data_IF_776574368147
#
_entry.id   IF_776574368147
#
_cell.length_a   1.000
_cell.length_b   1.000
_cell.length_c   1.000
_cell.angle_alpha   90.00
_cell.angle_beta   90.00
_cell.angle_gamma   90.00
#
_symmetry.space_group_name_H-M   'P 1'
#
loop_
_entity.id
_entity.type
_entity.pdbx_description
1 polymer ?
#
# COMPACT_ATOMS: atom_id res chain seq x y z
N UNK A 1 35.78 39.88 2.30
CA UNK A 1 36.91 40.57 1.66
C UNK A 1 37.57 40.14 0.58
N UNK A 2 38.10 38.41 0.73
CA UNK A 2 39.15 37.77 0.04
C UNK A 2 38.06 37.30 -1.20
N UNK A 3 36.98 36.88 -1.19
CA UNK A 3 35.71 36.50 -2.02
C UNK A 3 35.65 37.71 -2.94
N UNK A 4 35.78 39.00 -3.03
CA UNK A 4 35.24 40.07 -3.68
C UNK A 4 36.91 40.03 -5.12
N UNK A 5 37.42 39.90 -3.93
CA UNK A 5 38.80 40.14 -4.57
C UNK A 5 39.62 39.03 -5.48
N UNK A 6 39.07 37.46 -5.14
CA UNK A 6 38.96 36.57 -5.82
C UNK A 6 38.12 36.65 -7.06
N UNK A 7 37.18 36.73 -6.80
CA UNK A 7 36.14 37.66 -8.34
C UNK A 7 36.43 38.71 -8.95
N UNK A 8 37.23 39.73 -8.43
CA UNK A 8 37.60 40.96 -9.32
C UNK A 8 38.74 40.28 -10.28
N UNK A 9 39.81 39.72 -9.68
CA UNK A 9 40.75 39.01 -10.38
C UNK A 9 40.58 38.11 -11.33
N UNK A 10 39.54 37.19 -11.24
CA UNK A 10 39.05 36.46 -12.39
C UNK A 10 38.35 36.72 -13.14
N UNK A 11 37.65 38.04 -13.13
CA UNK A 11 36.84 39.02 -14.43
C UNK A 11 38.00 39.38 -14.61
N UNK A 12 38.79 40.06 -14.73
CA UNK A 12 40.37 40.34 -15.06
C UNK A 12 41.08 39.43 -16.00
N UNK A 13 41.34 38.38 -15.20
CA UNK A 13 41.73 37.86 -16.03
C UNK A 13 41.14 36.62 -17.24
N UNK A 14 39.11 36.95 -17.31
CA UNK A 14 38.27 36.14 -18.26
C UNK A 14 38.62 36.90 -20.17
N UNK A 15 39.22 35.81 -20.69
CA UNK A 15 39.33 36.80 -21.69
C UNK A 15 37.89 36.53 -22.60
N UNK A 16 36.93 35.98 -22.24
CA UNK A 16 35.64 35.69 -22.60
C UNK A 16 34.38 36.99 -21.60
N UNK A 17 34.85 37.66 -21.02
CA UNK A 17 34.18 38.70 -20.23
C UNK A 17 33.31 39.76 -21.65
N UNK A 18 32.46 39.60 -21.22
CA UNK A 18 31.17 40.72 -21.93
C UNK A 18 31.71 41.93 -22.32
N UNK A 19 32.06 42.47 -21.39
CA UNK A 19 33.08 43.82 -21.92
C UNK A 19 34.13 43.74 -22.71
N UNK A 20 34.91 43.19 -22.77
CA UNK A 20 35.83 42.96 -23.56
C UNK A 20 35.80 42.22 -25.33
N UNK A 21 34.27 41.99 -25.71
CA UNK A 21 33.89 41.66 -26.88
C UNK A 21 33.34 42.79 -27.66
N UNK A 22 33.62 43.90 -27.04
CA UNK A 22 32.91 45.20 -27.63
C UNK A 22 34.28 45.93 -28.48
N UNK A 23 34.03 46.25 -29.41
CA UNK A 23 35.10 47.36 -30.10
C UNK A 23 36.06 48.04 -29.28
N UNK A 24 37.83 48.04 -29.67
CA UNK A 24 38.59 49.28 -28.71
C UNK A 24 38.10 50.39 -28.54
N UNK A 25 37.45 50.52 -29.81
CA UNK A 25 37.41 52.40 -29.96
C UNK A 25 36.07 52.66 -28.96
N UNK A 26 34.91 51.71 -28.83
CA UNK A 26 33.70 51.79 -27.62
C UNK A 26 34.07 52.04 -26.57
N UNK A 27 35.46 51.01 -25.92
CA UNK A 27 35.91 50.68 -24.51
C UNK A 27 36.96 52.10 -24.28
N UNK A 28 37.59 52.96 -25.04
CA UNK A 28 37.88 53.83 -24.98
C UNK A 28 36.94 55.38 -24.96
N UNK A 29 36.54 55.04 -25.62
CA UNK A 29 35.01 56.53 -25.71
C UNK A 29 34.38 56.26 -24.14
N UNK A 30 33.98 54.72 -23.62
CA UNK A 30 33.32 54.51 -22.52
C UNK A 30 34.23 54.65 -21.24
N UNK A 31 35.42 54.82 -21.37
CA UNK A 31 36.51 55.04 -20.05
C UNK A 31 36.93 56.15 -19.68
N UNK A 32 36.80 57.14 -20.79
CA UNK A 32 36.93 58.66 -20.60
C UNK A 32 35.27 59.18 -20.56
N UNK A 33 33.71 58.59 -20.82
CA UNK A 33 32.46 59.00 -20.47
C UNK A 33 31.89 58.19 -19.18
N UNK A 34 32.47 57.97 -18.28
CA UNK A 34 32.38 57.64 -16.53
C UNK A 34 32.00 55.89 -16.85
N UNK A 35 32.10 55.03 -17.50
CA UNK A 35 32.06 53.81 -17.76
C UNK A 35 31.05 53.53 -17.27
N UNK A 36 29.68 53.99 -18.16
CA UNK A 36 28.38 53.49 -18.63
C UNK A 36 28.54 51.95 -18.89
N UNK A 37 28.62 51.77 -20.44
CA UNK A 37 28.86 50.96 -20.79
C UNK A 37 29.18 49.49 -20.05
N UNK A 38 30.32 49.85 -19.38
CA UNK A 38 30.87 48.72 -18.17
C UNK A 38 29.92 48.36 -17.35
N UNK A 39 29.36 49.31 -16.70
CA UNK A 39 28.44 49.32 -15.73
C UNK A 39 26.92 48.02 -16.01
N UNK A 40 26.59 48.64 -17.34
CA UNK A 40 25.51 48.00 -18.33
C UNK A 40 25.95 46.42 -18.31
N UNK A 41 27.62 46.26 -19.08
CA UNK A 41 27.85 45.02 -19.22
C UNK A 41 27.45 44.29 -17.95
N UNK A 42 28.02 44.81 -16.92
CA UNK A 42 28.61 43.98 -15.62
C UNK A 42 26.77 43.73 -14.70
N UNK A 43 25.63 44.38 -15.24
CA UNK A 43 24.40 44.31 -14.69
C UNK A 43 23.96 42.96 -15.96
N UNK A 44 24.11 43.24 -16.73
CA UNK A 44 23.65 41.74 -17.64
C UNK A 44 24.57 40.51 -17.51
N UNK A 45 25.86 40.66 -17.43
CA UNK A 45 26.66 39.64 -17.21
C UNK A 45 26.36 39.17 -16.25
N UNK A 46 25.91 39.69 -14.46
CA UNK A 46 25.16 39.28 -13.40
C UNK A 46 24.20 38.45 -13.26
N UNK A 47 23.77 38.69 -14.45
CA UNK A 47 22.27 37.71 -15.05
C UNK A 47 22.83 36.90 -15.47
N UNK A 48 23.60 36.59 -16.31
CA UNK A 48 24.23 35.56 -17.00
C UNK A 48 25.24 34.66 -16.18
N UNK A 49 25.77 35.01 -15.02
CA UNK A 49 26.17 34.12 -14.12
C UNK A 49 25.51 33.54 -12.99
N UNK A 50 24.11 34.00 -12.59
CA UNK A 50 23.27 33.88 -11.67
C UNK A 50 22.15 32.84 -12.46
N UNK A 51 21.93 32.84 -13.88
CA UNK A 51 21.18 31.60 -14.81
C UNK A 51 22.20 30.32 -14.77
N UNK A 52 23.90 30.42 -15.06
CA UNK A 52 25.14 29.65 -14.83
C UNK A 52 25.02 29.11 -13.89
N UNK A 53 24.97 29.35 -12.80
CA UNK A 53 24.80 29.36 -11.13
C UNK A 53 23.61 28.42 -10.71
N UNK A 54 22.52 28.57 -11.74
CA UNK A 54 21.55 27.85 -11.35
C UNK A 54 21.37 26.74 -12.44
N UNK A 55 21.84 27.04 -13.41
CA UNK A 55 22.13 25.56 -14.00
C UNK A 55 22.86 24.41 -13.08
N UNK A 56 24.13 24.93 -12.95
CA UNK A 56 25.00 24.15 -12.15
C UNK A 56 24.22 23.58 -10.82
N UNK A 57 23.57 24.41 -10.40
CA UNK A 57 22.88 23.77 -9.33
C UNK A 57 21.66 23.15 -9.11
N UNK A 58 21.45 22.75 -10.17
CA UNK A 58 20.40 21.75 -10.81
C UNK A 58 20.92 20.08 -10.70
N UNK A 59 22.28 20.21 -11.19
CA UNK A 59 22.86 19.23 -10.85
C UNK A 59 23.41 18.34 -9.37
N UNK A 60 23.83 19.40 -8.77
CA UNK A 60 23.89 19.20 -7.32
C UNK A 60 22.74 18.94 -6.66
N UNK A 61 21.54 19.46 -6.87
CA UNK A 61 20.60 19.06 -6.38
C UNK A 61 20.20 17.95 -6.25
N UNK A 62 20.30 17.51 -7.51
CA UNK A 62 19.63 15.96 -8.04
C UNK A 62 20.58 14.62 -7.24
N UNK A 63 21.80 14.81 -6.85
CA UNK A 63 22.97 14.71 -5.85
C UNK A 63 22.44 14.57 -4.42
N UNK A 64 21.87 13.21 -4.22
CA UNK A 64 21.46 13.12 -2.25
C UNK A 64 23.11 12.92 -1.93
N UNK A 65 23.78 13.95 -1.16
CA UNK A 65 24.50 14.05 0.10
C UNK A 65 24.16 14.58 0.90
N UNK A 66 23.59 13.27 1.34
CA UNK A 66 23.97 13.29 3.04
C UNK A 66 25.01 13.52 3.97
N UNK A 67 25.34 14.20 4.15
CA UNK A 67 26.52 14.36 5.27
C UNK A 67 27.85 14.85 4.52
N UNK A 68 28.11 15.71 4.27
CA UNK A 68 29.06 16.48 3.73
C UNK A 68 29.20 17.85 4.61
N UNK A 69 30.19 17.97 5.24
CA UNK A 69 30.82 19.43 6.07
C UNK A 69 30.83 20.51 4.86
N UNK A 70 31.29 20.06 3.62
CA UNK A 70 31.92 20.32 2.55
C UNK A 70 30.66 21.23 1.73
N UNK A 71 29.51 20.57 1.43
CA UNK A 71 28.32 21.00 0.60
C UNK A 71 27.92 22.34 0.58
N UNK A 72 28.71 22.91 -0.26
CA UNK A 72 27.89 24.44 -0.61
C UNK A 72 26.39 24.91 -0.76
N UNK A 73 26.84 26.04 0.49
CA UNK A 73 25.02 26.73 0.37
C UNK A 73 24.42 26.61 -1.34
N UNK A 74 23.47 25.91 -1.24
CA UNK A 74 22.60 26.06 -2.62
C UNK A 74 21.51 27.51 -2.74
N UNK A 75 21.93 28.09 -3.16
CA UNK A 75 21.62 30.06 -2.80
C UNK A 75 20.07 30.16 -3.90
N UNK A 76 20.29 28.74 -4.97
CA UNK A 76 19.10 28.90 -5.68
C UNK A 76 17.85 27.98 -5.53
N UNK A 77 18.26 27.12 -4.70
CA UNK A 77 17.19 26.25 -4.30
C UNK A 77 15.96 26.59 -4.30
N UNK A 78 15.70 27.74 -3.72
CA UNK A 78 13.85 27.97 -4.22
C UNK A 78 13.65 28.29 -5.56
N UNK A 79 14.39 28.71 -6.05
CA UNK A 79 14.07 28.86 -7.44
C UNK A 79 13.73 28.06 -8.42
N UNK A 80 14.60 27.08 -8.21
CA UNK A 80 14.48 25.63 -9.21
C UNK A 80 13.06 25.08 -9.00
N UNK A 81 12.84 25.00 -7.41
CA UNK A 81 11.59 25.15 -6.90
C UNK A 81 10.35 25.68 -7.25
N UNK A 82 10.34 26.63 -7.63
CA UNK A 82 9.78 27.66 -8.27
C UNK A 82 9.25 27.20 -9.78
N UNK A 83 10.58 26.90 -10.66
CA UNK A 83 10.41 26.38 -11.80
C UNK A 83 9.95 24.80 -11.96
N UNK A 84 9.51 24.33 -11.29
CA UNK A 84 8.73 23.01 -10.75
C UNK A 84 7.59 23.38 -10.68
N UNK A 85 6.92 24.53 -10.48
CA UNK A 85 5.68 24.93 -10.09
C UNK A 85 5.45 24.76 -8.35
N UNK A 86 6.20 24.89 -7.74
CA UNK A 86 6.52 24.88 -6.04
C UNK A 86 6.63 25.54 -6.24
N UNK A 87 5.72 26.84 -5.77
CA UNK A 87 5.87 28.31 -5.35
C UNK A 87 5.76 28.05 -3.29
N UNK A 88 7.01 28.62 -2.65
CA UNK A 88 7.27 28.37 -1.62
C UNK A 88 7.43 29.90 -0.71
N UNK A 89 6.31 30.34 -0.02
CA UNK A 89 7.02 31.85 0.57
C UNK A 89 8.56 31.50 1.30
N UNK A 90 9.01 33.16 1.18
CA UNK A 90 10.79 33.00 2.02
C UNK A 90 10.54 32.75 3.27
N UNK A 91 11.40 31.72 3.76
CA UNK A 91 11.40 31.08 4.77
C UNK A 91 12.52 31.63 5.37
N UNK A 92 11.96 32.30 6.96
CA UNK A 92 13.85 32.13 7.55
C UNK A 92 14.14 34.02 6.75
N UNK A 93 12.97 35.44 6.44
CA UNK A 93 13.45 36.53 6.06
C UNK A 93 14.56 37.32 6.03
N UNK A 94 14.55 37.13 7.14
CA UNK A 94 15.68 37.76 8.69
C UNK A 94 16.36 36.50 8.82
N UNK A 95 17.12 36.02 7.95
CA UNK A 95 18.00 34.78 8.30
C UNK A 95 19.56 35.69 8.92
N UNK A 96 20.06 36.60 8.30
CA UNK A 96 20.89 37.40 8.81
C UNK A 96 20.51 38.23 10.23
N UNK A 97 19.90 38.50 10.67
CA UNK A 97 19.30 38.98 11.33
C UNK A 97 18.88 38.04 12.82
N UNK A 98 18.74 36.60 12.60
CA UNK A 98 18.58 35.68 13.17
C UNK A 98 19.98 34.75 14.04
N UNK A 99 20.37 34.81 12.96
CA UNK A 99 21.83 34.44 12.99
C UNK A 99 23.16 35.94 14.15
N UNK A 100 22.69 36.73 13.94
CA UNK A 100 23.31 38.11 14.75
C UNK A 100 22.58 37.37 16.18
N UNK A 101 21.42 37.39 16.51
CA UNK A 101 20.63 36.87 17.24
C UNK A 101 21.53 35.86 18.29
N UNK A 102 21.61 35.04 17.49
CA UNK A 102 22.15 33.44 17.88
C UNK A 102 23.58 33.57 18.15
N UNK A 103 24.58 34.45 17.79
CA UNK A 103 25.87 34.50 18.34
C UNK A 103 25.98 35.37 19.44
N UNK A 104 24.61 35.78 20.08
CA UNK A 104 25.03 36.60 21.15
C UNK A 104 25.16 35.58 22.13
N UNK A 105 24.55 34.54 22.18
CA UNK A 105 24.95 33.67 23.40
C UNK A 105 25.95 32.21 23.05
N UNK A 106 26.76 32.88 23.80
CA UNK A 106 28.36 32.03 23.61
C UNK A 106 27.83 30.66 24.38
N UNK A 107 27.08 30.37 24.90
CA UNK A 107 26.69 29.13 26.09
C UNK A 107 25.64 28.15 25.36
N UNK A 108 25.34 28.32 24.02
CA UNK A 108 24.82 27.42 23.47
C UNK A 108 25.64 27.26 21.88
N UNK A 109 25.79 26.10 21.60
CA UNK A 109 26.64 25.44 20.18
C UNK A 109 25.16 25.09 19.31
N UNK A 110 25.12 25.42 17.94
CA UNK A 110 24.37 25.35 17.07
C UNK A 110 25.11 24.45 16.21
N UNK A 111 24.48 23.47 15.36
CA UNK A 111 25.50 22.71 14.51
C UNK A 111 25.62 23.08 12.84
N UNK A 112 24.76 24.71 12.76
CA UNK A 112 25.20 24.51 11.17
C UNK A 112 24.80 26.13 11.32
N UNK A 113 24.37 26.87 10.12
CA UNK A 113 24.72 27.60 9.46
C UNK A 113 23.00 27.86 9.41
N UNK A 114 22.17 28.84 10.22
CA UNK A 114 20.46 29.00 9.30
C UNK A 114 20.26 28.68 8.12
N UNK A 115 21.37 29.65 6.99
CA UNK A 115 21.18 29.62 5.63
C UNK A 115 21.63 28.04 5.09
N UNK A 116 22.31 27.22 6.05
CA UNK A 116 22.34 26.01 5.72
C UNK A 116 21.08 25.35 5.79
N UNK A 117 20.50 25.72 6.71
CA UNK A 117 19.04 24.81 7.49
C UNK A 117 18.15 25.26 6.16
N UNK A 118 18.29 25.94 6.06
CA UNK A 118 17.39 27.10 4.68
C UNK A 118 17.53 26.17 3.61
N UNK A 119 18.68 26.02 3.18
CA UNK A 119 19.28 25.54 1.72
C UNK A 119 18.45 23.51 1.77
N UNK A 120 19.08 22.87 3.03
CA UNK A 120 18.75 21.84 3.26
C UNK A 120 17.01 21.09 3.14
N UNK A 121 16.36 22.45 3.97
CA UNK A 121 14.80 21.82 3.81
C UNK A 121 14.46 21.80 2.00
N UNK A 122 14.81 23.54 1.71
CA UNK A 122 14.55 23.40 0.21
C UNK A 122 14.89 21.81 -0.59
N UNK A 123 15.93 21.64 -0.06
CA UNK A 123 16.87 20.60 -1.16
C UNK A 123 15.94 19.00 -1.06
N UNK A 124 15.29 19.29 0.84
CA UNK A 124 14.61 17.98 1.13
C UNK A 124 13.32 18.05 0.43
N UNK A 125 12.72 19.46 0.20
CA UNK A 125 11.32 19.19 -0.58
C UNK A 125 11.53 18.94 -2.11
N UNK A 126 12.60 19.59 -2.80
CA UNK A 126 12.82 19.05 -4.26
C UNK A 126 12.92 17.69 -4.22
N UNK A 127 13.81 16.56 -3.31
CA UNK A 127 13.98 15.51 -3.71
C UNK A 127 12.62 14.91 -3.58
N UNK A 128 11.46 15.21 -2.51
CA UNK A 128 10.35 14.69 -2.52
C UNK A 128 9.83 15.28 -3.01
N UNK A 129 9.39 15.99 -4.36
CA UNK A 129 8.53 16.64 -4.78
C UNK A 129 7.93 16.25 -5.60
N UNK A 130 8.31 14.98 -6.12
CA UNK A 130 7.52 13.99 -7.02
C UNK A 130 6.86 13.22 -6.25
N UNK A 131 6.81 12.80 -5.35
CA UNK A 131 6.00 12.18 -4.30
C UNK A 131 4.98 12.95 -3.52
N UNK A 132 5.34 14.19 -3.69
CA UNK A 132 4.20 14.87 -2.47
C UNK A 132 3.13 15.63 -4.05
N UNK A 133 3.62 15.71 -5.23
CA UNK A 133 2.66 15.84 -6.38
C UNK A 133 2.16 14.56 -6.46
N UNK A 134 2.58 13.30 -6.63
CA UNK A 134 1.80 12.30 -6.55
C UNK A 134 0.62 11.52 -5.41
N UNK A 135 1.40 12.23 -4.33
CA UNK A 135 -0.30 12.21 -3.63
C UNK A 135 -0.82 13.51 -3.02
N UNK A 136 -0.85 14.46 -3.81
CA UNK A 136 -1.68 15.55 -3.42
C UNK A 136 -2.92 15.43 -3.43
N UNK A 137 -3.26 16.02 -2.29
CA UNK A 137 -4.60 15.76 -1.84
C UNK A 137 -5.04 15.07 -0.67
N UNK A 138 -3.88 14.00 -0.76
CA UNK A 138 -4.18 13.17 0.95
C UNK A 138 -3.46 13.22 1.83
N UNK A 139 -3.55 12.68 2.90
CA UNK A 139 -3.01 13.08 4.11
C UNK A 139 -1.39 12.74 3.82
N UNK A 140 -0.94 12.08 3.32
CA UNK A 140 0.35 10.88 2.94
C UNK A 140 1.01 12.26 2.22
N UNK A 141 0.34 13.05 1.55
CA UNK A 141 1.38 14.53 0.75
C UNK A 141 1.88 15.38 1.86
N UNK A 142 0.62 15.76 2.70
CA UNK A 142 1.42 17.04 4.12
C UNK A 142 2.14 16.07 5.11
N UNK A 143 2.28 14.57 5.41
CA UNK A 143 2.90 14.06 6.28
C UNK A 143 4.56 14.18 5.31
N UNK A 144 4.70 13.53 4.39
CA UNK A 144 5.91 14.09 3.44
C UNK A 144 6.47 15.46 3.84
N UNK A 145 5.32 16.00 3.53
CA UNK A 145 5.66 17.80 3.24
C UNK A 145 6.52 17.83 4.73
N UNK A 146 5.67 18.19 6.03
CA UNK A 146 6.16 18.63 7.11
C UNK A 146 7.69 18.04 7.07
N UNK A 147 7.84 16.31 7.17
CA UNK A 147 9.16 15.31 6.47
C UNK A 147 10.43 16.35 6.03
N UNK A 148 10.15 17.04 5.37
CA UNK A 148 11.38 17.64 4.58
C UNK A 148 11.65 19.03 5.52
N UNK A 149 10.86 19.27 6.69
CA UNK A 149 11.37 20.22 7.74
C UNK A 149 12.01 19.44 9.02
N UNK A 150 11.94 17.97 8.65
CA UNK A 150 12.69 17.45 9.58
C UNK A 150 11.61 17.22 10.79
N UNK A 151 9.99 17.11 10.75
CA UNK A 151 9.31 16.99 11.76
C UNK A 151 9.20 15.74 11.45
N UNK A 152 8.77 14.77 12.52
CA UNK A 152 8.35 13.53 12.50
C UNK A 152 6.89 13.65 12.69
N UNK A 153 6.53 12.25 11.94
CA UNK A 153 4.92 11.92 12.07
C UNK A 153 4.10 11.88 12.93
N UNK A 154 5.14 11.78 14.12
CA UNK A 154 4.45 11.57 15.79
C UNK A 154 4.22 12.61 16.78
N UNK A 155 4.82 13.94 15.95
CA UNK A 155 4.52 15.52 16.08
C UNK A 155 3.92 16.51 15.73
N UNK A 156 2.88 15.68 14.23
CA UNK A 156 2.08 16.21 13.80
C UNK A 156 0.57 15.65 13.46
N UNK A 157 -0.37 16.05 14.39
CA UNK A 157 -1.82 16.00 14.68
C UNK A 157 -2.37 16.77 13.51
N UNK A 158 -2.46 16.13 12.24
CA UNK A 158 -3.66 16.30 11.12
C UNK A 158 -5.32 16.05 11.66
N UNK A 159 -6.09 17.26 11.39
CA UNK A 159 -7.66 16.95 11.38
C UNK A 159 -7.90 17.21 9.95
N UNK A 160 -8.62 16.30 9.23
CA UNK A 160 -9.33 16.47 7.99
C UNK A 160 -10.93 16.94 8.28
N UNK A 161 -11.07 17.76 7.88
CA UNK A 161 -12.64 17.75 7.84
C UNK A 161 -13.39 17.63 6.42
N UNK A 162 -14.46 17.71 6.73
CA UNK A 162 -15.37 17.44 5.14
C UNK A 162 -16.68 17.37 5.83
N UNK A 163 -17.32 18.40 4.47
CA UNK A 163 -18.54 18.80 4.74
C UNK A 163 -20.15 18.16 4.90
N UNK A 164 -19.82 16.99 4.50
CA UNK A 164 -20.93 16.22 4.44
C UNK A 164 -21.10 14.82 4.69
N UNK A 165 -19.43 14.44 5.48
CA UNK A 165 -19.37 13.16 5.76
C UNK A 165 -18.75 12.96 7.86
N UNK A 166 -19.31 12.33 8.54
CA UNK A 166 -19.47 12.23 9.41
C UNK A 166 -18.00 11.09 9.60
N UNK A 167 -16.79 11.37 9.85
CA UNK A 167 -15.50 10.66 10.37
C UNK A 167 -15.52 10.34 11.79
N UNK A 168 -15.91 8.89 11.99
CA UNK A 168 -15.27 8.54 13.41
C UNK A 168 -13.29 8.67 13.84
N UNK A 169 -13.20 10.05 14.34
CA UNK A 169 -11.34 10.01 14.31
C UNK A 169 -11.44 9.27 15.43
N UNK A 170 -10.50 8.39 15.37
CA UNK A 170 -9.66 7.93 16.08
C UNK A 170 -8.06 8.90 16.48
N UNK A 171 -8.00 8.89 17.69
CA UNK A 171 -6.58 9.95 18.26
C UNK A 171 -5.35 9.26 18.16
N UNK A 172 -5.26 7.46 17.83
CA UNK A 172 -4.11 7.03 17.64
C UNK A 172 -4.18 6.21 15.78
N UNK A 173 -3.63 7.03 15.20
CA UNK A 173 -3.46 7.08 13.54
C UNK A 173 -1.67 6.88 13.57
N UNK A 174 -1.42 5.54 13.66
CA UNK A 174 -0.21 5.32 13.44
C UNK A 174 -0.30 5.27 11.89
N UNK A 175 0.25 4.94 10.50
CA UNK A 175 -0.15 4.52 9.07
C UNK A 175 1.23 4.11 9.29
N UNK A 176 1.23 2.95 9.78
CA UNK A 176 2.48 1.93 9.38
C UNK A 176 2.00 1.42 7.69
N UNK A 177 2.64 1.79 6.51
CA UNK A 177 3.03 1.09 5.32
C UNK A 177 4.00 0.04 5.25
N UNK A 178 3.05 -1.40 5.96
CA UNK A 178 3.57 -2.62 5.71
C UNK A 178 3.61 -2.73 4.53
N UNK A 179 5.22 -3.12 3.80
CA UNK A 179 5.28 -4.08 2.60
C UNK A 179 4.78 -5.23 2.49
N UNK A 180 3.47 -5.80 2.26
CA UNK A 180 2.99 -7.76 2.50
C UNK A 180 3.29 -8.01 0.90
N UNK A 181 3.71 -9.41 1.11
CA UNK A 181 3.80 -10.09 -0.21
C UNK A 181 2.60 -10.47 -0.27
N UNK A 182 2.46 -11.08 -1.47
CA UNK A 182 1.16 -11.13 -2.28
C UNK A 182 1.15 -12.06 -3.37
N UNK A 183 0.27 -12.72 -3.82
CA UNK A 183 0.48 -13.76 -4.53
C UNK A 183 0.26 -13.07 -6.15
N UNK A 184 0.59 -12.31 -6.48
CA UNK A 184 -0.06 -11.86 -8.15
C UNK A 184 -0.19 -12.25 -9.03
N UNK A 185 -1.35 -13.01 -9.28
CA UNK A 185 -2.15 -14.03 -10.29
C UNK A 185 -2.56 -12.87 -11.60
N UNK A 186 -2.51 -11.43 -11.41
CA UNK A 186 -2.51 -10.26 -12.80
C UNK A 186 -1.61 -10.20 -13.45
N UNK A 187 -1.06 -11.68 -14.22
CA UNK A 187 -0.32 -11.47 -15.57
C UNK A 187 -0.60 -12.89 -16.61
N UNK A 188 -0.65 -12.57 -17.92
CA UNK A 188 -0.67 -13.34 -18.78
C UNK A 188 -0.48 -15.05 -17.96
N UNK A 189 0.57 -15.49 -17.87
CA UNK A 189 1.01 -16.24 -17.69
C UNK A 189 1.38 -17.13 -16.11
N UNK A 190 0.45 -16.25 -15.54
CA UNK A 190 0.07 -16.24 -13.70
C UNK A 190 -0.91 -16.94 -13.90
N UNK A 191 -2.03 -16.49 -14.85
CA UNK A 191 -3.58 -17.15 -14.51
C UNK A 191 -4.06 -18.23 -14.29
N UNK A 192 -3.09 -18.95 -13.99
CA UNK A 192 -3.08 -20.57 -13.92
C UNK A 192 -2.45 -20.96 -12.30
N UNK A 193 -1.66 -19.86 -11.51
CA UNK A 193 -1.04 -19.96 -10.69
C UNK A 193 -1.66 -20.48 -9.53
N UNK A 194 -1.51 -21.48 -9.02
CA UNK A 194 -1.84 -21.99 -7.29
C UNK A 194 -0.89 -22.13 -6.32
N UNK A 195 -1.15 -21.53 -5.30
CA UNK A 195 -0.33 -21.89 -4.15
C UNK A 195 -1.00 -23.00 -3.53
N UNK A 196 -0.77 -23.75 -2.72
CA UNK A 196 -1.29 -24.96 -1.94
C UNK A 196 -0.88 -25.12 -0.75
N UNK A 197 -0.95 -26.11 0.27
CA UNK A 197 -0.63 -26.27 1.51
C UNK A 197 -0.06 -27.55 1.31
N UNK A 198 1.25 -27.67 1.48
CA UNK A 198 2.36 -28.22 1.62
C UNK A 198 2.90 -28.54 2.63
N UNK A 199 3.92 -29.55 3.19
CA UNK A 199 4.95 -29.81 4.10
C UNK A 199 5.78 -31.36 3.85
N UNK A 200 7.15 -30.92 4.36
CA UNK A 200 7.99 -32.29 3.89
C UNK A 200 8.08 -32.52 4.80
N UNK A 201 7.49 -33.28 6.10
CA UNK A 201 7.18 -33.79 6.65
C UNK A 201 5.96 -34.80 7.47
N UNK A 202 4.90 -35.17 6.06
CA UNK A 202 3.89 -36.22 5.99
C UNK A 202 2.69 -35.15 6.93
N UNK A 203 2.86 -34.63 7.25
CA UNK A 203 1.34 -33.70 7.84
C UNK A 203 1.47 -32.45 7.68
N UNK A 204 0.64 -32.81 5.83
CA UNK A 204 0.30 -31.35 5.11
C UNK A 204 -0.86 -30.90 5.07
N UNK A 205 -1.75 -31.14 5.76
CA UNK A 205 -3.49 -30.86 6.15
C UNK A 205 -4.17 -30.90 7.33
N UNK A 206 -5.12 -29.84 7.54
CA UNK A 206 -5.83 -29.79 8.40
C UNK A 206 -6.29 -30.87 9.01
N UNK A 207 -6.00 -31.05 9.84
CA UNK A 207 -6.88 -32.28 10.37
C UNK A 207 -8.16 -32.33 11.04
N UNK A 208 -9.08 -32.74 10.91
CA UNK A 208 -10.60 -32.90 11.50
C UNK A 208 -9.82 -34.20 13.10
N UNK A 209 -10.68 -33.31 14.27
CA UNK A 209 -10.94 -34.39 15.45
C UNK A 209 -11.62 -35.32 14.63
N UNK A 210 -11.58 -36.41 14.79
CA UNK A 210 -11.72 -38.22 14.69
C UNK A 210 -12.26 -38.43 16.06
N UNK A 211 -11.79 -38.05 17.67
CA UNK A 211 -12.19 -38.22 18.87
C UNK A 211 -13.37 -37.99 18.51
N UNK A 212 -14.11 -38.39 19.82
CA UNK A 212 -15.37 -37.98 19.99
C UNK A 212 -15.84 -37.39 21.01
N UNK A 213 -14.52 -36.85 21.82
CA UNK A 213 -14.64 -35.67 23.02
C UNK A 213 -14.10 -34.12 22.48
N UNK A 214 -13.54 -33.85 21.87
CA UNK A 214 -12.95 -33.10 20.97
C UNK A 214 -13.58 -32.37 19.62
N UNK A 215 -14.76 -32.18 19.07
CA UNK A 215 -15.35 -31.91 17.81
C UNK A 215 -15.26 -30.30 17.74
N UNK A 216 -14.72 -29.74 16.80
CA UNK A 216 -14.61 -28.20 16.28
C UNK A 216 -15.53 -28.26 16.21
N UNK A 217 -16.16 -27.20 16.92
CA UNK A 217 -17.45 -26.97 17.02
C UNK A 217 -17.47 -25.45 15.48
N UNK A 218 -16.79 -25.08 14.95
CA UNK A 218 -17.10 -24.18 14.03
C UNK A 218 -15.16 -23.81 13.23
N UNK A 219 -15.56 -23.29 12.30
CA UNK A 219 -13.92 -23.21 11.05
C UNK A 219 -14.25 -21.85 10.76
N UNK A 220 -13.79 -21.29 10.69
CA UNK A 220 -13.43 -19.63 9.29
C UNK A 220 -11.97 -20.08 8.46
N UNK A 221 -11.83 -19.63 7.08
CA UNK A 221 -11.21 -19.25 6.44
C UNK A 221 -11.54 -17.84 5.76
N UNK A 222 -10.34 -17.50 6.13
CA UNK A 222 -10.09 -15.95 5.69
C UNK A 222 -9.05 -15.54 4.30
N UNK A 223 -9.21 -14.84 3.22
CA UNK A 223 -8.26 -14.25 2.71
C UNK A 223 -8.76 -13.02 2.46
N UNK A 224 -7.25 -11.94 2.17
CA UNK A 224 -7.62 -11.16 1.20
C UNK A 224 -6.99 -11.19 0.08
N UNK A 225 -8.41 -10.24 -0.68
CA UNK A 225 -8.27 -9.95 -2.32
C UNK A 225 -7.96 -8.88 -2.86
N UNK A 226 -6.87 -8.45 -3.44
CA UNK A 226 -6.80 -7.11 -3.91
C UNK A 226 -7.54 -7.10 -5.56
N UNK A 227 -8.28 -6.51 -6.43
CA UNK A 227 -8.49 -6.85 -6.99
C UNK A 227 -8.00 -5.30 -8.61
N UNK A 228 -6.67 -5.89 -9.28
CA UNK A 228 -5.99 -4.82 -9.58
C UNK A 228 -7.17 -3.91 -10.47
N UNK A 229 -6.50 -2.70 -11.22
CA UNK A 229 -7.37 -1.92 -11.78
C UNK A 229 -7.36 -2.82 -13.34
N UNK A 230 -8.64 -2.75 -13.87
CA UNK A 230 -8.84 -3.27 -15.09
C UNK A 230 -8.81 -2.33 -16.21
N UNK A 231 -8.07 -2.03 -16.88
CA UNK A 231 -7.93 -0.99 -17.92
C UNK A 231 -9.19 -1.34 -19.02
N UNK A 232 -9.65 -0.41 -19.99
CA UNK A 232 -9.93 -0.31 -21.13
C UNK A 232 -9.53 -0.88 -22.10
N UNK A 233 -10.25 -1.44 -23.23
CA UNK A 233 -9.75 -1.91 -24.28
C UNK A 233 -8.50 -0.95 -25.56
N UNK A 234 -8.80 0.13 -25.32
CA UNK A 234 -8.15 1.51 -25.93
C UNK A 234 -6.82 1.75 -24.74
N UNK A 235 -7.13 1.28 -23.41
CA UNK A 235 -5.81 1.85 -22.89
C UNK A 235 -5.04 1.42 -22.82
N UNK A 236 -3.81 2.05 -22.79
CA UNK A 236 -2.50 1.36 -22.59
C UNK A 236 -2.27 0.53 -21.42
N UNK A 237 -1.73 -0.65 -21.62
CA UNK A 237 -2.12 -1.55 -20.61
C UNK A 237 -2.64 -2.64 -20.51
N UNK A 238 -3.92 -2.75 -21.20
CA UNK A 238 -5.14 -3.33 -21.36
C UNK A 238 -4.24 -4.58 -21.61
N UNK A 239 -4.98 -5.63 -20.57
CA UNK A 239 -4.68 -7.22 -20.59
C UNK A 239 -5.42 -8.07 -20.58
N UNK A 240 -6.53 -8.45 -21.79
CA UNK A 240 -7.42 -9.30 -21.88
C UNK A 240 -7.36 -10.55 -21.15
N UNK A 241 -8.75 -11.00 -20.30
CA UNK A 241 -8.66 -11.97 -19.62
C UNK A 241 -9.62 -12.63 -20.00
N UNK A 242 -9.80 -13.74 -20.84
CA UNK A 242 -10.83 -14.31 -21.44
C UNK A 242 -11.78 -15.22 -20.20
N UNK A 243 -12.11 -14.57 -19.09
CA UNK A 243 -12.82 -16.06 -18.50
C UNK A 243 -13.73 -14.69 -17.37
N UNK A 244 -15.10 -15.13 -16.92
CA UNK A 244 -15.71 -14.35 -15.85
C UNK A 244 -15.28 -14.42 -14.66
N UNK A 245 -15.49 -15.97 -14.52
CA UNK A 245 -15.20 -16.61 -13.09
C UNK A 245 -13.74 -16.35 -12.41
N UNK A 246 -13.34 -15.63 -11.60
CA UNK A 246 -11.56 -15.45 -11.20
C UNK A 246 -11.59 -16.15 -9.54
N UNK A 247 -11.20 -17.34 -9.87
CA UNK A 247 -10.85 -18.07 -8.45
C UNK A 247 -10.09 -17.68 -7.60
N UNK A 248 -10.35 -17.21 -6.00
CA UNK A 248 -9.56 -16.87 -4.90
C UNK A 248 -8.92 -17.44 -3.77
N UNK A 249 -9.72 -18.53 -3.31
CA UNK A 249 -8.79 -19.45 -2.46
C UNK A 249 -10.10 -20.57 -2.03
N UNK A 250 -10.22 -21.48 -1.54
CA UNK A 250 -10.58 -22.79 -1.41
C UNK A 250 -9.84 -23.44 -0.68
N UNK A 251 -10.57 -24.67 0.01
CA UNK A 251 -10.39 -25.73 0.53
C UNK A 251 -10.63 -26.95 -0.30
N UNK A 252 -10.32 -28.23 -0.42
CA UNK A 252 -11.07 -29.36 -0.27
C UNK A 252 -10.67 -30.86 0.60
N UNK A 253 -11.16 -31.36 0.11
CA UNK A 253 -10.63 -33.22 1.28
C UNK A 253 -9.62 -33.52 0.39
N UNK A 254 -8.69 -33.53 1.60
CA UNK A 254 -7.66 -34.69 1.23
C UNK A 254 -8.61 -36.05 1.13
N UNK A 255 -7.88 -37.21 0.06
CA UNK A 255 -8.00 -38.37 -0.49
C UNK A 255 -7.66 -39.43 0.39
N UNK A 256 -6.27 -38.82 0.86
CA UNK A 256 -5.20 -39.69 1.91
C UNK A 256 -4.65 -38.76 2.72
N UNK A 257 -4.11 -39.31 4.11
CA UNK A 257 -3.39 -38.60 4.66
C UNK A 257 -1.97 -38.56 4.42
N UNK A 258 -1.38 -39.17 3.30
CA UNK A 258 -0.28 -38.69 3.00
C UNK A 258 -0.12 -37.60 1.93
N UNK A 259 1.36 -37.05 2.76
CA UNK A 259 1.90 -35.85 1.70
C UNK A 259 1.95 -35.52 0.39
N UNK A 260 2.54 -36.80 -0.22
CA UNK A 260 2.70 -37.02 -1.48
C UNK A 260 1.76 -37.16 -2.17
N UNK A 261 0.44 -37.75 -1.81
CA UNK A 261 -1.18 -37.80 -2.41
C UNK A 261 -1.26 -36.52 -2.98
N UNK A 262 -1.01 -35.98 -4.31
CA UNK A 262 -1.11 -34.57 -4.53
C UNK A 262 -3.12 -34.77 -5.35
N UNK A 263 -3.60 -35.76 -4.99
CA UNK A 263 -5.01 -35.72 -5.03
C UNK A 263 -5.89 -35.02 -4.23
N UNK A 264 -7.21 -34.73 -4.91
CA UNK A 264 -8.44 -34.14 -3.82
C UNK A 264 -9.75 -34.61 -4.51
N UNK A 265 -10.83 -34.92 -3.47
CA UNK A 265 -11.93 -34.72 -3.56
C UNK A 265 -12.39 -33.86 -4.57
N UNK A 266 -13.29 -33.48 -5.33
CA UNK A 266 -13.77 -32.79 -6.30
C UNK A 266 -14.98 -32.28 -5.80
N UNK A 267 -15.62 -32.67 -5.34
CA UNK A 267 -16.97 -32.55 -5.10
C UNK A 267 -17.49 -33.17 -3.85
N UNK A 268 -16.51 -33.83 -2.37
CA UNK A 268 -16.78 -33.53 -1.24
C UNK A 268 -16.22 -32.50 -0.42
N UNK A 269 -16.60 -32.18 0.68
CA UNK A 269 -16.22 -31.27 1.40
C UNK A 269 -15.17 -30.48 0.99
N UNK A 270 -15.60 -29.23 -0.09
CA UNK A 270 -15.08 -27.98 -1.05
C UNK A 270 -15.75 -27.27 -0.36
N UNK A 271 -15.16 -25.70 -0.21
CA UNK A 271 -15.51 -24.37 0.23
C UNK A 271 -14.35 -23.86 -1.04
N UNK A 272 -14.95 -23.33 -1.42
CA UNK A 272 -14.08 -22.02 -3.01
C UNK A 272 -15.11 -21.13 -3.04
N UNK A 273 -13.97 -19.71 -2.99
CA UNK A 273 -14.67 -18.54 -3.38
C UNK A 273 -13.89 -17.95 -4.54
N UNK A 274 -15.11 -17.40 -5.13
CA UNK A 274 -15.05 -16.82 -6.39
C UNK A 274 -15.49 -15.34 -6.67
N UNK A 275 -14.90 -14.70 -7.59
CA UNK A 275 -15.28 -13.49 -8.04
C UNK A 275 -15.65 -13.72 -9.53
N UNK A 276 -17.12 -13.50 -9.61
CA UNK A 276 -18.03 -13.54 -10.51
C UNK A 276 -17.91 -12.44 -11.10
N UNK A 277 -17.29 -12.01 -12.63
CA UNK A 277 -18.01 -10.93 -13.42
C UNK A 277 -19.10 -10.93 -14.59
N UNK A 278 -19.82 -9.74 -14.96
CA UNK A 278 -20.94 -10.11 -15.38
C UNK A 278 -20.27 -10.35 -17.13
N UNK A 279 -19.28 -9.70 -17.29
CA UNK A 279 -18.56 -9.63 -18.48
C UNK A 279 -17.16 -9.59 -18.32
N UNK A 280 -16.42 -10.32 -19.20
CA UNK A 280 -14.96 -10.37 -19.14
C UNK A 280 -13.90 -8.92 -19.23
N UNK A 281 -14.73 -8.22 -19.55
CA UNK A 281 -14.39 -6.84 -19.35
C UNK A 281 -14.94 -5.76 -18.11
N UNK A 282 -15.93 -6.02 -17.13
CA UNK A 282 -16.67 -5.80 -16.47
C UNK A 282 -15.71 -5.48 -15.13
N UNK A 283 -15.53 -4.10 -14.47
CA UNK A 283 -15.27 -3.66 -13.12
C UNK A 283 -15.90 -4.43 -12.27
N UNK A 284 -17.19 -4.24 -12.39
CA UNK A 284 -18.11 -5.49 -11.35
C UNK A 284 -18.07 -6.97 -10.92
N UNK A 285 -18.23 -7.11 -10.06
CA UNK A 285 -18.40 -8.50 -8.80
C UNK A 285 -19.27 -8.54 -8.31
N UNK A 286 -19.78 -10.03 -8.39
CA UNK A 286 -20.44 -11.02 -7.12
C UNK A 286 -19.33 -11.87 -7.23
N UNK A 287 -19.99 -12.19 -5.72
CA UNK A 287 -18.98 -13.05 -4.76
C UNK A 287 -19.77 -14.24 -5.11
N UNK A 288 -18.70 -15.09 -4.72
CA UNK A 288 -19.42 -16.68 -4.51
C UNK A 288 -18.86 -17.27 -3.64
N UNK A 289 -19.41 -18.38 -2.51
CA UNK A 289 -18.88 -19.43 -1.99
C UNK A 289 -19.54 -20.39 -2.48
N UNK A 290 -18.68 -21.35 -3.32
CA UNK A 290 -19.45 -22.60 -3.99
C UNK A 290 -18.68 -23.74 -3.34
N UNK A 291 -20.02 -24.93 -3.54
CA UNK A 291 -19.23 -26.26 -2.56
C UNK A 291 -19.94 -27.28 -2.38
N UNK A 292 -19.36 -28.27 -2.06
CA UNK A 292 -20.23 -29.22 -1.32
C UNK A 292 -19.80 -30.56 -0.24
N UNK A 293 -20.77 -30.94 0.76
CA UNK A 293 -20.00 -31.82 1.79
C UNK A 293 -21.35 -32.63 1.56
N UNK A 294 -21.36 -34.03 1.57
CA UNK A 294 -22.17 -35.08 1.98
C UNK A 294 -23.55 -35.26 1.31
N UNK A 295 -23.36 -34.86 -0.19
CA UNK A 295 -23.96 -34.98 -1.04
C UNK A 295 -24.97 -33.80 -1.54
N UNK A 296 -24.57 -32.29 -0.27
CA UNK A 296 -25.60 -31.22 -0.81
C UNK A 296 -24.66 -30.18 -0.88
N UNK A 297 -25.06 -29.67 -2.34
CA UNK A 297 -24.75 -28.32 -2.57
C UNK A 297 -24.32 -27.18 -2.15
N UNK A 298 -23.26 -26.31 -1.72
CA UNK A 298 -23.48 -25.77 -0.82
C UNK A 298 -23.44 -24.04 -2.16
N UNK A 299 -23.92 -23.09 -2.22
CA UNK A 299 -24.01 -22.37 -3.05
C UNK A 299 -24.64 -20.56 -2.43
N UNK A 300 -23.77 -19.82 -1.75
CA UNK A 300 -23.90 -18.77 -1.23
C UNK A 300 -23.39 -17.59 -2.60
N UNK A 301 -23.91 -16.29 -2.55
CA UNK A 301 -24.11 -15.75 -3.84
C UNK A 301 -24.15 -14.05 -3.14
N UNK A 302 -23.24 -13.02 -3.44
CA UNK A 302 -23.54 -11.94 -2.53
C UNK A 302 -24.48 -10.98 -3.59
N UNK A 303 -24.89 -9.78 -3.34
CA UNK A 303 -25.22 -9.06 -4.24
C UNK A 303 -23.82 -8.47 -5.43
N UNK A 304 -24.14 -7.87 -6.66
CA UNK A 304 -23.11 -7.11 -7.37
C UNK A 304 -22.62 -5.93 -6.57
N UNK A 305 -21.24 -5.73 -6.57
CA UNK A 305 -20.44 -4.59 -6.28
C UNK A 305 -20.04 -4.02 -7.28
N UNK A 306 -20.06 -2.99 -7.50
CA UNK A 306 -19.27 -1.99 -8.80
C UNK A 306 -17.82 -1.70 -8.33
N UNK A 307 -17.46 -1.46 -9.33
CA UNK A 307 -15.83 -0.98 -9.24
C UNK A 307 -15.03 -1.90 -8.55
N UNK A 308 -15.25 -2.68 -8.40
CA UNK A 308 -13.84 -4.18 -7.41
C UNK A 308 -13.10 -4.24 -8.18
N UNK A 309 -12.59 -4.09 -9.71
CA UNK A 309 -11.74 -4.09 -9.96
C UNK A 309 -11.22 -2.57 -10.91
N UNK A 310 -10.49 -2.18 -9.40
CA UNK A 310 -10.35 -0.61 -9.05
C UNK A 310 -9.61 -0.52 -7.93
N UNK A 311 -8.58 -1.26 -8.15
CA UNK A 311 -7.46 -2.06 -7.19
C UNK A 311 -8.42 -1.74 -5.45
N UNK A 312 -9.42 -2.29 -5.34
CA UNK A 312 -10.30 -2.19 -4.11
C UNK A 312 -9.83 -3.67 -3.61
N UNK A 313 -9.36 -3.70 -2.19
CA UNK A 313 -9.28 -4.62 -1.12
C UNK A 313 -10.47 -4.80 -0.41
N UNK A 314 -10.22 -6.47 -0.74
CA UNK A 314 -11.56 -7.04 -0.24
C UNK A 314 -11.30 -8.17 0.56
N UNK A 315 -11.55 -8.29 1.92
CA UNK A 315 -11.40 -9.34 3.01
C UNK A 315 -12.70 -9.93 3.18
N UNK A 316 -12.59 -11.71 2.43
CA UNK A 316 -13.52 -12.57 2.51
C UNK A 316 -12.94 -13.80 3.00
N UNK A 317 -14.27 -14.22 3.83
CA UNK A 317 -14.21 -15.48 4.93
C UNK A 317 -15.36 -16.16 4.56
N UNK A 318 -15.14 -17.43 4.47
CA UNK A 318 -15.92 -18.76 4.72
C UNK A 318 -15.83 -19.36 6.18
N UNK A 319 -17.20 -19.27 6.47
CA UNK A 319 -17.31 -19.42 8.21
C UNK A 319 -18.64 -20.92 7.87
N UNK A 320 -17.99 -22.07 9.18
CA UNK A 320 -19.02 -23.17 9.49
C UNK A 320 -19.38 -23.26 10.79
N UNK A 321 -20.48 -22.91 11.62
CA UNK A 321 -20.53 -23.29 13.03
C UNK A 321 -21.99 -23.97 12.85
N UNK A 322 -21.80 -24.16 14.35
CA UNK A 322 -23.43 -25.14 14.53
C UNK A 322 -24.09 -23.57 14.94
N UNK A 323 -25.73 -23.71 14.74
CA UNK A 323 -26.58 -22.86 15.18
C UNK A 323 -26.83 -22.56 16.25
N UNK A 324 -26.01 -23.30 17.28
CA UNK A 324 -26.10 -22.53 18.66
C UNK A 324 -25.09 -22.44 19.13
N UNK A 325 -23.71 -22.18 18.12
CA UNK A 325 -22.68 -21.42 18.88
C UNK A 325 -23.13 -20.13 19.01
N UNK A 326 -22.17 -19.22 20.06
CA UNK A 326 -20.99 -20.15 21.07
C UNK A 326 -21.93 -21.12 21.74
N UNK A 327 -21.78 -21.61 22.11
CA UNK A 327 -22.55 -22.44 23.49
C UNK A 327 -22.10 -21.95 24.70
N UNK A 328 -23.40 -22.12 25.49
CA UNK A 328 -23.04 -21.61 26.93
C UNK A 328 -23.00 -22.99 27.28
N UNK A 329 -21.42 -23.14 28.23
CA UNK A 329 -21.34 -24.28 29.11
C UNK A 329 -20.33 -25.31 27.87
N UNK A 330 -19.83 -26.26 28.97
CA UNK A 330 -19.31 -27.36 28.67
C UNK A 330 -19.80 -28.14 27.67
N UNK A 331 -19.64 -28.08 26.42
CA UNK A 331 -20.41 -29.52 25.20
C UNK A 331 -19.49 -30.43 25.65
N UNK A 332 -19.77 -31.40 26.28
CA UNK A 332 -19.73 -32.22 26.89
C UNK A 332 -20.18 -33.37 25.65
N UNK A 333 -19.70 -33.90 24.94
CA UNK A 333 -20.73 -35.37 23.75
C UNK A 333 -21.28 -34.41 22.92
N UNK A 334 -21.20 -34.68 22.17
CA UNK A 334 -21.94 -34.60 20.60
C UNK A 334 -23.09 -33.21 20.85
N UNK A 335 -23.27 -32.82 19.94
CA UNK A 335 -24.24 -31.39 19.76
C UNK A 335 -25.28 -32.41 18.97
N UNK A 336 -26.22 -33.04 19.56
CA UNK A 336 -26.75 -33.79 18.93
C UNK A 336 -27.81 -33.58 18.64
N UNK A 337 -28.05 -33.38 17.68
CA UNK A 337 -29.03 -32.82 16.73
C UNK A 337 -28.94 -30.93 16.89
N UNK A 338 -29.15 -30.74 15.68
CA UNK A 338 -29.07 -29.02 15.42
C UNK A 338 -28.84 -29.02 14.26
N UNK A 339 -28.94 -27.91 12.91
CA UNK A 339 -28.14 -27.43 12.05
C UNK A 339 -27.02 -26.75 12.30
N UNK A 340 -26.11 -26.94 10.79
CA UNK A 340 -24.88 -25.86 10.76
C UNK A 340 -25.30 -25.05 9.81
N UNK A 341 -24.74 -23.70 9.92
CA UNK A 341 -24.90 -22.72 9.25
C UNK A 341 -23.47 -22.35 8.52
N UNK A 342 -23.49 -22.16 7.40
CA UNK A 342 -22.36 -21.75 6.02
C UNK A 342 -22.32 -20.78 5.90
N UNK A 343 -21.70 -19.53 6.39
CA UNK A 343 -21.57 -17.97 5.88
C UNK A 343 -20.59 -17.75 5.18
N UNK A 344 -21.12 -17.06 4.37
CA UNK A 344 -20.11 -15.82 3.56
C UNK A 344 -20.33 -14.79 3.61
N UNK A 345 -18.56 -13.99 4.50
CA UNK A 345 -18.86 -12.46 4.70
C UNK A 345 -17.92 -12.21 3.98
N UNK A 346 -17.76 -11.00 3.03
CA UNK A 346 -16.93 -9.83 2.85
C UNK A 346 -16.69 -8.80 3.31
N UNK A 347 -15.74 -8.27 3.46
CA UNK A 347 -15.75 -6.79 3.67
C UNK A 347 -14.63 -5.79 3.16
N UNK A 348 -15.06 -4.78 2.43
CA UNK A 348 -13.96 -3.94 1.81
C UNK A 348 -13.97 -2.48 3.02
N UNK A 349 -13.09 -2.64 3.29
CA UNK A 349 -12.13 -1.43 3.89
C UNK A 349 -11.52 -0.57 3.49
N UNK A 350 -11.58 1.12 3.13
CA UNK A 350 -10.41 1.95 3.34
C UNK A 350 -10.37 3.00 3.94
N UNK A 351 -9.21 2.95 4.70
CA UNK A 351 -8.40 4.05 5.58
C UNK A 351 -9.30 3.74 7.19
N UNK A 352 -9.63 2.65 7.08
CA UNK A 352 -10.62 2.33 8.78
C UNK A 352 -12.11 2.50 8.35
N UNK A 353 -12.39 2.61 7.13
CA UNK A 353 -13.78 2.77 6.99
C UNK A 353 -14.29 1.17 6.50
N UNK A 354 -15.39 1.28 6.57
CA UNK A 354 -16.00 -0.27 6.16
C UNK A 354 -16.88 0.97 4.67
N UNK A 355 -16.31 0.68 3.83
CA UNK A 355 -17.16 0.66 2.60
C UNK A 355 -18.31 -0.12 2.28
N UNK A 356 -18.02 -1.25 1.90
CA UNK A 356 -19.00 -2.70 1.49
C UNK A 356 -19.00 -3.71 2.48
N UNK A 357 -20.13 -4.20 3.05
CA UNK A 357 -19.91 -5.50 3.66
C UNK A 357 -21.17 -6.36 3.14
N UNK A 358 -20.91 -7.78 3.27
CA UNK A 358 -22.20 -8.42 3.00
C UNK A 358 -21.81 -9.79 3.90
N UNK A 359 -22.71 -10.48 4.16
CA UNK A 359 -22.88 -11.78 4.83
C UNK A 359 -24.50 -12.47 4.49
N UNK A 360 -23.66 -13.38 3.74
CA UNK A 360 -24.95 -14.40 2.95
C UNK A 360 -24.63 -15.80 3.56
N UNK A 361 -25.87 -16.48 4.01
CA UNK A 361 -25.69 -17.55 5.07
C UNK A 361 -27.03 -18.82 4.30
N UNK A 362 -26.21 -19.80 4.24
CA UNK A 362 -27.04 -21.32 4.41
C UNK A 362 -27.37 -22.34 4.78
N UNK A 363 -28.19 -22.41 5.76
CA UNK A 363 -28.27 -23.85 6.89
C UNK A 363 -28.14 -24.98 5.89
N UNK A 364 -27.40 -25.80 6.48
CA UNK A 364 -27.10 -27.67 6.05
C UNK A 364 -27.63 -28.18 7.73
N UNK A 365 -27.72 -29.42 6.86
CA UNK A 365 -28.20 -30.28 7.75
C UNK A 365 -26.88 -30.98 9.09
N UNK A 366 -26.63 -31.72 10.33
CA UNK A 366 -25.87 -31.92 11.14
C UNK A 366 -25.15 -32.73 10.53
N UNK A 367 -25.06 -33.93 9.34
CA UNK A 367 -24.27 -34.63 8.71
C UNK A 367 -23.52 -33.51 7.84
N UNK A 368 -23.78 -33.06 7.03
CA UNK A 368 -23.04 -31.86 6.06
C UNK A 368 -22.22 -30.84 6.62
N UNK A 369 -22.65 -30.54 8.44
CA UNK A 369 -21.64 -29.82 9.25
C UNK A 369 -20.49 -30.35 9.67
N UNK A 370 -20.78 -31.46 10.21
CA UNK A 370 -20.12 -32.87 10.77
C UNK A 370 -18.89 -33.27 9.06
N UNK A 371 -19.64 -33.13 8.19
CA UNK A 371 -18.65 -33.79 7.24
C UNK A 371 -17.44 -31.82 7.11
N UNK A 372 -17.86 -30.59 6.77
CA UNK A 372 -17.48 -30.00 6.38
C UNK A 372 -16.26 -29.82 8.25
N UNK A 373 -16.53 -30.00 9.14
CA UNK A 373 -15.59 -29.61 10.10
C UNK A 373 -14.85 -31.02 10.47
N UNK A 374 -14.51 -32.05 10.24
CA UNK A 374 -14.26 -33.16 10.49
C UNK A 374 -13.19 -34.04 9.71
N UNK A 375 -13.91 -33.61 8.27
CA UNK A 375 -12.45 -34.26 7.01
C UNK A 375 -11.20 -33.46 7.11
N UNK A 376 -10.64 -33.83 7.06
CA UNK A 376 -9.41 -33.54 6.26
C UNK A 376 -8.96 -32.58 5.20
N UNK A 377 -8.31 -31.53 5.50
CA UNK A 377 -8.68 -30.36 4.29
C UNK A 377 -7.00 -30.25 3.86
N UNK A 378 -6.85 -29.39 2.70
CA UNK A 378 -6.18 -28.83 1.62
C UNK A 378 -6.22 -27.40 1.40
N UNK A 379 -5.79 -26.13 2.24
CA UNK A 379 -6.08 -25.23 1.57
C UNK A 379 -5.11 -24.84 -0.05
N UNK A 380 -5.36 -24.06 -0.77
CA UNK A 380 -5.95 -23.39 -1.87
C UNK A 380 -5.97 -21.75 -1.66
N UNK A 381 -4.34 -21.10 -2.50
CA UNK A 381 -4.95 -19.96 -3.19
C UNK A 381 -4.82 -19.57 -4.53
N UNK A 382 -5.59 -18.87 -5.40
CA UNK A 382 -5.39 -18.82 -6.51
C UNK A 382 -6.13 -19.39 -7.58
N UNK A 383 -5.53 -19.99 -8.36
CA UNK A 383 -6.64 -20.71 -9.09
C UNK A 383 -7.25 -21.84 -8.84
N UNK A 384 -8.06 -22.42 -9.34
CA UNK A 384 -8.79 -23.40 -8.55
C UNK A 384 -8.36 -24.40 -9.64
N UNK A 385 -7.73 -25.61 -9.28
CA UNK A 385 -7.24 -26.86 -10.23
C UNK A 385 -7.96 -28.35 -10.42
N UNK A 386 -8.06 -28.87 -11.01
CA UNK A 386 -8.24 -30.43 -10.48
C UNK A 386 -8.15 -31.25 -10.03
N UNK A 387 -6.72 -30.98 -9.09
CA UNK A 387 -6.28 -31.31 -8.39
C UNK A 387 -4.67 -30.57 -7.80
N UNK A 388 -3.82 -30.86 -7.03
CA UNK A 388 -2.41 -30.11 -6.79
C UNK A 388 -1.81 -29.77 -8.33
N UNK A 389 -1.51 -30.54 -8.44
CA UNK A 389 -0.63 -30.83 -10.24
C UNK A 389 -2.02 -30.71 -11.56
N UNK A 390 -3.05 -30.71 -11.19
CA UNK A 390 -3.68 -31.09 -12.24
C UNK A 390 -3.64 -29.59 -13.09
N UNK A 391 -4.72 -29.61 -14.06
CA UNK A 391 -5.25 -28.24 -14.87
C UNK A 391 -5.78 -27.09 -14.10
N UNK A 392 -5.90 -26.26 -14.65
CA UNK A 392 -6.63 -24.89 -14.43
C UNK A 392 -8.15 -25.34 -14.63
N UNK A 393 -9.19 -25.56 -13.50
CA UNK A 393 -10.90 -25.33 -13.64
C UNK A 393 -11.20 -23.82 -13.83
N UNK A 394 -10.62 -23.04 -13.23
CA UNK A 394 -11.13 -21.86 -12.81
C UNK A 394 -9.53 -21.00 -13.01
N UNK A 395 -9.19 -19.58 -13.35
CA UNK A 395 -8.63 -19.12 -13.72
C UNK A 395 -8.32 -18.35 -12.48
N UNK A 396 -7.48 -17.08 -12.21
CA UNK A 396 -7.50 -16.05 -11.29
C UNK A 396 -6.55 -14.80 -11.88
N UNK A 397 -7.13 -13.75 -11.77
CA UNK A 397 -6.51 -12.79 -12.04
C UNK A 397 -6.21 -11.55 -11.23
N UNK A 398 -6.62 -11.64 -10.11
CA UNK A 398 -6.49 -11.11 -8.34
C UNK A 398 -5.23 -11.59 -8.19
N UNK A 399 -4.89 -10.26 -6.81
CA UNK A 399 -3.41 -10.45 -5.86
C UNK A 399 -3.97 -11.10 -4.70
N UNK A 400 -3.59 -12.82 -4.02
CA UNK A 400 -4.43 -12.89 -2.75
C UNK A 400 -3.21 -12.73 -1.93
N UNK A 401 -3.17 -12.96 -1.08
CA UNK A 401 -2.75 -12.32 0.37
C UNK A 401 -3.04 -13.22 1.85
N UNK A 402 -3.12 -12.62 2.95
CA UNK A 402 -3.36 -13.71 3.97
C UNK A 402 -4.58 -14.64 3.90
N UNK A 403 -4.02 -15.47 3.57
CA UNK A 403 -4.90 -16.90 3.49
C UNK A 403 -4.67 -17.58 5.09
N UNK A 404 -5.96 -17.84 5.62
CA UNK A 404 -5.60 -18.09 6.97
C UNK A 404 -6.67 -19.07 6.95
N UNK A 405 -6.44 -19.78 7.97
CA UNK A 405 -7.24 -21.26 8.95
C UNK A 405 -7.60 -20.84 10.35
N UNK A 406 -8.54 -20.57 10.63
CA UNK A 406 -9.03 -20.88 12.26
C UNK A 406 -10.10 -21.99 12.71
N UNK A 407 -9.58 -22.51 13.77
CA UNK A 407 -10.51 -23.80 14.06
C UNK A 407 -11.57 -23.01 15.15
N UNK A 408 -12.17 -22.11 14.78
CA UNK A 408 -12.86 -21.11 15.51
C UNK A 408 -13.78 -20.10 14.69
N UNK A 409 -14.85 -19.60 14.96
CA UNK A 409 -16.06 -18.77 14.40
C UNK A 409 -15.45 -17.67 14.72
N UNK A 410 -14.70 -17.25 13.93
CA UNK A 410 -14.39 -15.77 13.78
C UNK A 410 -15.68 -14.37 13.67
N UNK A 411 -15.88 -13.51 14.21
CA UNK A 411 -17.15 -12.80 14.18
C UNK A 411 -17.05 -11.69 13.18
N UNK A 412 -18.15 -11.02 12.89
CA UNK A 412 -17.76 -9.88 11.48
C UNK A 412 -17.15 -8.78 12.63
N UNK A 413 -16.78 -8.46 13.67
CA UNK A 413 -16.40 -7.51 14.04
C UNK A 413 -14.42 -7.74 13.55
N UNK A 414 -14.43 -9.30 14.29
CA UNK A 414 -12.75 -9.65 14.03
C UNK A 414 -12.47 -9.65 13.25
N UNK A 415 -13.27 -9.90 11.59
CA UNK A 415 -13.30 -9.93 10.45
C UNK A 415 -12.78 -8.41 10.18
N UNK A 416 -13.45 -7.40 10.83
CA UNK A 416 -13.34 -5.90 10.06
C UNK A 416 -11.96 -5.72 10.77
N UNK A 417 -11.88 -5.53 11.85
CA UNK A 417 -10.37 -5.46 12.67
C UNK A 417 -9.12 -6.00 11.80
N UNK A 418 -9.58 -7.19 11.00
CA UNK A 418 -8.48 -8.04 10.52
C UNK A 418 -8.31 -7.39 8.89
N UNK A 419 -9.37 -7.20 8.55
CA UNK A 419 -9.47 -5.90 7.00
C UNK A 419 -8.84 -4.51 7.78
N UNK A 420 -8.34 -4.33 8.57
CA UNK A 420 -7.75 -2.70 9.22
C UNK A 420 -6.81 -2.64 8.86
N UNK A 421 -6.10 -3.98 9.62
CA UNK A 421 -4.85 -4.17 9.91
C UNK A 421 -4.36 -5.79 9.60
N UNK A 422 -4.16 -6.29 8.30
CA UNK A 422 -3.14 -7.53 7.81
C UNK A 422 -2.44 -8.19 8.36
N UNK A 423 -1.55 -7.56 9.26
CA UNK A 423 -1.10 -8.01 10.22
C UNK A 423 -1.84 -8.72 11.99
N UNK A 424 -2.70 -8.15 12.28
CA UNK A 424 -3.66 -8.35 13.28
C UNK A 424 -4.05 -10.17 12.98
N UNK A 425 -3.62 -10.12 14.18
CA UNK A 425 -4.47 -11.59 14.26
C UNK A 425 -5.06 -11.90 15.84
N UNK A 426 -5.25 -10.59 16.45
CA UNK A 426 -6.24 -10.62 17.76
C UNK A 426 -7.75 -11.00 17.28
N UNK A 427 -8.11 -12.20 18.43
CA UNK A 427 -9.24 -12.62 18.30
C UNK A 427 -10.23 -12.32 19.73
N UNK A 428 -11.33 -11.35 19.60
CA UNK A 428 -12.31 -10.89 21.34
C UNK A 428 -11.80 -12.12 22.09
N UNK A 429 -12.50 -13.55 21.78
CA UNK A 429 -11.89 -14.53 22.67
C UNK A 429 -10.79 -15.89 21.79
N UNK A 430 -9.58 -14.98 22.39
CA UNK A 430 -8.52 -15.78 21.94
C UNK A 430 -8.37 -17.53 22.75
N UNK A 431 -9.17 -17.72 23.75
CA UNK A 431 -9.40 -18.86 24.50
C UNK A 431 -10.32 -19.71 24.01
N UNK A 432 -11.37 -19.21 22.87
CA UNK A 432 -12.15 -20.20 22.29
C UNK A 432 -11.36 -20.37 20.85
N UNK A 433 -10.34 -20.27 20.70
CA UNK A 433 -9.98 -20.32 19.04
C UNK A 433 -8.70 -21.00 19.42
N UNK A 434 -8.40 -21.78 20.45
CA UNK A 434 -7.29 -22.87 20.78
C UNK A 434 -7.33 -24.02 20.32
N UNK A 435 -6.42 -24.23 19.27
CA UNK A 435 -6.34 -25.25 18.33
C UNK A 435 -5.50 -26.70 18.68
#
# INVERSE_FOLDING_TARGET
>A
ATYKATGSLQDYENTSLLYNLFPSWMIEEDEQNGQNLRHLTQIMASYFDTLNAQIGGVTEFKAKRYFSGSAKPNTYAREVLRGQGFVMPDMLVEADILEEIRGKDDNETYNGDIQKLKNLIYQNIYNNLNYIYKSKGTEKSFRNFFRCFGVDSELIKLNLYSDDSTYLYRDNYEFTSVAKPVLNLNKEEQLTGSVYQSGSDGITFLSGSESSDEQYTAITMECEAIFPYKFDKFETGYFPTAFTTASIAGFHRAITGDAADLTWHGTDTTLRMYAIKPDVDSRHVTFKLSGSAGGVAIDLVSSQYTDTYYNNKWVLAARVRHEKYPFAGNVTGSATGGNYIVEFFGVNSVANDVKNEFLVTQSVTNAVGIALLGHTKRLYAGAHMTNFTGSAVEKSDVKVSQVRFWQSHLNNDELKEHSYDPTNYGLIHPYRSDA
#
